data_IF_764941253800
#
_entry.id   IF_764941253800
#
_cell.length_a   1.000
_cell.length_b   1.000
_cell.length_c   1.000
_cell.angle_alpha   90.00
_cell.angle_beta   90.00
_cell.angle_gamma   90.00
#
_symmetry.space_group_name_H-M   'P 1'
#
loop_
_entity.id
_entity.type
_entity.pdbx_description
1 polymer ?
#
# COMPACT_ATOMS: atom_id res chain seq x y z
N UNK A 1 -5.48 -0.05 -4.56
CA UNK A 1 -5.66 1.59 -4.40
C UNK A 1 -4.63 1.54 -3.13
N UNK A 2 -4.12 3.12 -3.39
CA UNK A 2 -3.53 4.31 -2.24
C UNK A 2 -4.29 4.83 -1.96
N UNK A 3 -4.84 4.55 -0.75
CA UNK A 3 -5.74 5.13 0.01
C UNK A 3 -4.88 6.34 1.18
N UNK A 4 -5.19 7.46 1.15
CA UNK A 4 -5.18 8.26 2.05
C UNK A 4 -5.05 8.33 3.44
N UNK A 5 -3.71 7.75 4.22
CA UNK A 5 -3.53 8.30 5.63
C UNK A 5 -4.32 8.94 6.78
N UNK A 6 -5.24 10.35 5.97
CA UNK A 6 -5.46 11.79 6.26
C UNK A 6 -6.70 12.08 5.13
N UNK A 7 -7.64 12.51 6.07
CA UNK A 7 -8.52 13.35 5.63
C UNK A 7 -8.34 14.94 5.70
N UNK A 8 -9.03 15.82 5.23
CA UNK A 8 -9.73 17.34 5.96
C UNK A 8 -10.90 16.92 7.14
N UNK A 9 -10.03 17.65 8.54
CA UNK A 9 -11.43 17.48 9.37
C UNK A 9 -12.56 18.02 8.85
N UNK A 10 -12.98 19.09 8.22
CA UNK A 10 -14.03 19.79 8.41
C UNK A 10 -13.89 20.26 6.08
N UNK A 11 -15.02 19.45 5.82
CA UNK A 11 -15.33 19.87 4.48
C UNK A 11 -16.05 21.09 4.04
N UNK A 12 -15.58 22.25 3.64
CA UNK A 12 -16.34 23.15 3.11
C UNK A 12 -17.33 23.24 2.11
N UNK A 13 -18.87 23.12 2.44
CA UNK A 13 -19.89 23.27 1.40
C UNK A 13 -19.76 23.71 0.06
N UNK A 14 -18.82 24.80 0.31
CA UNK A 14 -18.60 26.38 -1.02
C UNK A 14 -16.98 26.30 -0.77
N UNK A 15 -16.68 26.51 -2.35
CA UNK A 15 -15.08 27.10 -2.94
C UNK A 15 -14.58 27.64 -1.75
N UNK A 16 -13.63 27.59 -1.04
CA UNK A 16 -13.18 28.31 -0.45
C UNK A 16 -12.37 29.76 -1.44
N UNK A 17 -13.16 30.82 -0.84
CA UNK A 17 -12.56 31.90 -1.75
C UNK A 17 -10.90 32.59 -1.03
N UNK A 18 -10.13 33.27 -2.19
CA UNK A 18 -9.27 33.93 -1.43
C UNK A 18 -9.69 35.48 -0.94
N UNK A 19 -9.33 35.93 0.32
CA UNK A 19 -9.30 37.02 1.11
C UNK A 19 -8.14 37.75 0.40
N UNK A 20 -8.21 39.12 0.21
CA UNK A 20 -7.14 39.88 -0.29
C UNK A 20 -6.57 40.59 0.95
N UNK A 21 -4.83 40.33 1.09
CA UNK A 21 -3.89 40.75 2.27
C UNK A 21 -4.04 39.49 3.38
N UNK A 22 -4.97 37.87 3.41
CA UNK A 22 -4.75 37.10 3.77
C UNK A 22 -3.98 36.33 3.63
N UNK A 23 -3.44 35.27 4.49
CA UNK A 23 -2.67 33.77 3.70
C UNK A 23 -3.71 32.96 3.93
N UNK A 24 -3.37 31.69 2.80
CA UNK A 24 -4.28 30.49 2.91
C UNK A 24 -4.97 30.03 4.14
N UNK A 25 -5.78 30.01 4.60
CA UNK A 25 -6.04 29.02 5.67
C UNK A 25 -5.44 27.81 5.92
N UNK A 26 -5.18 27.34 6.96
CA UNK A 26 -4.56 26.29 7.44
C UNK A 26 -5.55 25.22 6.64
N UNK A 27 -5.00 23.90 6.44
CA UNK A 27 -5.43 22.41 6.51
C UNK A 27 -5.39 21.73 7.65
N UNK A 28 -6.50 21.88 8.54
CA UNK A 28 -6.69 20.88 9.31
C UNK A 28 -6.65 19.14 8.80
N UNK A 29 -5.97 18.19 9.16
CA UNK A 29 -6.37 16.91 9.17
C UNK A 29 -6.32 15.85 10.10
N UNK A 30 -7.17 15.21 9.91
CA UNK A 30 -7.89 13.95 10.77
C UNK A 30 -7.24 12.95 10.18
N UNK A 31 -6.64 11.90 10.89
CA UNK A 31 -6.27 10.19 10.26
C UNK A 31 -7.86 9.75 9.55
N UNK A 32 -7.74 8.51 8.60
CA UNK A 32 -8.70 7.92 8.15
C UNK A 32 -8.70 6.59 8.55
N UNK A 33 -9.99 5.66 8.50
CA UNK A 33 -10.20 4.46 9.18
C UNK A 33 -9.01 3.71 8.34
N UNK A 34 -8.47 3.10 8.98
CA UNK A 34 -7.30 1.91 8.43
C UNK A 34 -8.03 0.87 7.54
N UNK A 35 -8.60 0.88 6.48
CA UNK A 35 -9.49 -0.15 5.94
C UNK A 35 -9.20 -1.50 5.92
N UNK A 36 -7.52 -1.65 5.52
CA UNK A 36 -7.15 -3.01 5.47
C UNK A 36 -6.97 -3.58 6.55
N UNK A 37 -6.99 -2.73 7.74
CA UNK A 37 -6.55 -3.16 9.27
C UNK A 37 -7.98 -3.82 9.69
N UNK A 38 -8.84 -2.69 9.56
CA UNK A 38 -10.78 -3.04 9.61
C UNK A 38 -11.13 -4.28 9.13
N UNK A 39 -10.58 -4.92 7.76
CA UNK A 39 -11.04 -5.98 6.96
C UNK A 39 -10.58 -7.11 7.91
N UNK A 40 -9.13 -6.66 7.92
CA UNK A 40 -8.31 -8.13 8.68
C UNK A 40 -8.13 -8.88 9.78
N UNK A 41 -8.90 -7.80 10.34
CA UNK A 41 -9.11 -8.20 11.86
C UNK A 41 -10.53 -8.51 12.37
N UNK A 42 -11.85 -8.20 11.23
CA UNK A 42 -13.28 -8.75 11.44
C UNK A 42 -13.45 -9.71 11.42
N UNK A 43 -14.71 -10.15 12.07
CA UNK A 43 -15.15 -11.53 12.45
C UNK A 43 -15.81 -12.21 11.53
N UNK A 44 -16.29 -11.48 10.30
CA UNK A 44 -16.46 -11.76 8.94
C UNK A 44 -15.15 -11.82 7.71
N UNK A 45 -13.84 -11.73 8.14
CA UNK A 45 -13.39 -11.40 7.34
C UNK A 45 -12.81 -12.34 6.21
N UNK A 46 -12.69 -12.44 5.02
CA UNK A 46 -12.32 -12.66 3.47
C UNK A 46 -11.49 -13.99 4.15
N UNK A 47 -11.60 -15.09 3.18
CA UNK A 47 -10.74 -15.89 3.67
C UNK A 47 -9.36 -15.81 3.42
N UNK A 48 -9.25 -14.80 2.40
CA UNK A 48 -7.69 -14.05 1.83
C UNK A 48 -7.53 -12.80 2.01
N UNK A 49 -6.50 -12.28 2.63
CA UNK A 49 -6.83 -10.49 2.86
C UNK A 49 -5.28 -10.25 2.29
N UNK A 50 -5.18 -9.81 1.17
CA UNK A 50 -3.60 -9.24 0.44
C UNK A 50 -3.52 -7.81 1.00
N UNK A 51 -2.59 -7.17 1.56
CA UNK A 51 -1.97 -5.87 1.31
C UNK A 51 -0.71 -5.36 0.15
N UNK A 52 -1.03 -4.14 -0.24
CA UNK A 52 0.21 -3.99 -0.77
C UNK A 52 1.02 -2.99 -0.16
N UNK A 53 2.33 -2.19 -0.20
CA UNK A 53 3.14 -2.09 1.04
C UNK A 53 4.46 -1.29 0.00
N UNK A 54 4.20 0.20 -0.36
CA UNK A 54 5.45 1.01 -0.95
C UNK A 54 6.59 1.45 0.13
N UNK A 55 7.66 0.68 0.14
CA UNK A 55 8.39 1.17 0.79
C UNK A 55 9.84 1.82 0.54
N UNK A 56 10.31 2.89 1.41
CA UNK A 56 11.47 3.13 0.72
C UNK A 56 13.15 2.49 1.72
N UNK A 57 12.19 1.83 2.60
CA UNK A 57 13.64 1.23 3.54
C UNK A 57 12.98 -0.48 4.24
N UNK A 58 14.19 -0.54 4.23
CA UNK A 58 13.81 -2.03 5.16
C UNK A 58 12.68 -2.79 5.22
N UNK A 59 12.51 -2.93 3.36
CA UNK A 59 11.03 -3.48 2.99
C UNK A 59 10.72 -4.75 4.26
N UNK A 60 10.94 -5.99 3.92
CA UNK A 60 10.74 -7.09 4.59
C UNK A 60 10.49 -6.46 5.95
N UNK A 61 10.99 -5.92 6.58
CA UNK A 61 10.51 -5.83 8.06
C UNK A 61 9.22 -4.76 8.34
N UNK A 62 9.50 -3.69 7.54
CA UNK A 62 8.33 -3.01 7.30
C UNK A 62 7.09 -3.52 7.23
N UNK A 63 7.16 -4.69 5.42
CA UNK A 63 6.21 -5.55 5.80
C UNK A 63 5.88 -6.47 6.54
N UNK A 64 6.69 -7.24 7.50
CA UNK A 64 6.25 -7.63 8.41
C UNK A 64 5.59 -7.38 9.19
N UNK A 65 6.10 -6.28 9.86
CA UNK A 65 4.70 -5.24 10.80
C UNK A 65 3.72 -4.68 10.47
N UNK A 66 3.99 -4.57 9.19
CA UNK A 66 2.29 -4.44 8.45
C UNK A 66 1.30 -5.64 8.61
N UNK A 67 2.01 -6.65 7.82
CA UNK A 67 1.11 -7.69 8.35
C UNK A 67 0.63 -7.95 9.81
N UNK A 68 1.18 -8.43 10.58
CA UNK A 68 0.75 -7.99 12.17
C UNK A 68 -0.17 -7.41 11.83
N UNK A 69 0.16 -6.13 12.29
CA UNK A 69 -0.88 -4.94 12.30
C UNK A 69 -1.81 -4.98 11.66
N UNK A 70 -1.69 -5.11 10.38
CA UNK A 70 -3.27 -5.27 9.52
C UNK A 70 -3.86 -6.54 9.60
N UNK A 71 -3.02 -7.54 10.39
CA UNK A 71 -4.16 -8.82 10.09
C UNK A 71 -3.93 -9.30 8.68
N UNK A 72 -3.42 -8.90 8.22
CA UNK A 72 -3.06 -9.55 6.18
C UNK A 72 -2.95 -11.24 6.52
N UNK A 73 -3.16 -11.55 5.23
CA UNK A 73 -2.46 -12.88 4.96
C UNK A 73 -1.23 -12.63 4.66
N UNK A 74 -1.12 -11.66 3.16
CA UNK A 74 -0.02 -11.28 2.29
C UNK A 74 0.15 -10.12 2.41
N UNK A 75 1.44 -9.50 2.41
CA UNK A 75 1.72 -7.74 2.33
C UNK A 75 2.39 -8.15 0.99
N UNK A 76 2.30 -7.84 -0.38
CA UNK A 76 3.10 -7.61 -1.50
C UNK A 76 3.93 -5.89 -1.04
N UNK A 77 5.05 -6.26 -0.77
CA UNK A 77 6.02 -4.75 -0.72
C UNK A 77 6.71 -4.67 -1.54
N UNK A 78 7.17 -3.77 -2.17
CA UNK A 78 7.70 -3.20 -2.78
C UNK A 78 8.66 -1.79 -2.48
N UNK A 79 10.67 -1.80 -3.15
CA UNK A 79 10.63 -0.68 -2.60
C UNK A 79 10.62 0.46 -4.15
N UNK A 80 9.79 1.72 -3.51
CA UNK A 80 9.65 2.68 -4.43
C UNK A 80 11.02 3.94 -4.44
N UNK A 81 12.01 3.65 -3.75
CA UNK A 81 12.79 4.35 -3.32
C UNK A 81 13.55 4.42 -4.90
N UNK A 82 14.31 6.04 -5.38
CA UNK A 82 15.03 6.14 -6.40
C UNK A 82 16.71 5.53 -6.14
N UNK A 83 16.34 4.89 -5.29
CA UNK A 83 17.86 3.58 -5.05
C UNK A 83 17.41 2.42 -5.16
N UNK A 84 16.38 2.11 -5.38
CA UNK A 84 15.45 0.78 -5.62
C UNK A 84 16.07 -0.32 -6.05
N UNK A 85 17.24 0.00 -7.41
CA UNK A 85 17.93 -0.73 -8.24
C UNK A 85 17.01 -1.05 -9.36
N UNK A 86 16.03 -0.90 -9.75
CA UNK A 86 14.90 -0.87 -10.97
C UNK A 86 15.01 -0.12 -12.03
N UNK A 87 15.40 0.18 -12.72
CA UNK A 87 15.79 0.95 -14.21
C UNK A 87 14.40 1.23 -14.23
N UNK A 88 14.72 3.07 -14.76
CA UNK A 88 13.69 4.08 -14.81
C UNK A 88 12.88 4.44 -13.52
N UNK A 89 13.27 3.49 -12.84
CA UNK A 89 12.17 3.84 -10.89
C UNK A 89 11.31 2.83 -11.05
N UNK A 90 10.43 2.62 -9.58
CA UNK A 90 9.30 1.66 -9.59
C UNK A 90 7.63 2.45 -10.37
N UNK A 91 7.99 3.84 -9.67
CA UNK A 91 6.45 4.28 -9.81
C UNK A 91 6.78 5.38 -11.10
N UNK A 92 6.03 4.99 -11.69
CA UNK A 92 5.65 5.63 -13.34
C UNK A 92 6.75 4.65 -14.31
N UNK A 93 7.04 3.66 -13.84
CA UNK A 93 7.97 2.51 -15.02
C UNK A 93 7.02 1.53 -14.91
N UNK A 94 7.65 0.61 -15.90
CA UNK A 94 6.76 -0.64 -16.27
C UNK A 94 7.33 -1.81 -15.60
N UNK A 95 8.53 -1.71 -14.86
CA UNK A 95 9.67 -2.50 -14.34
C UNK A 95 9.15 -2.29 -12.49
N UNK A 96 9.37 -3.66 -11.95
CA UNK A 96 8.85 -3.51 -10.75
C UNK A 96 9.81 -4.89 -10.00
N UNK A 97 10.53 -4.92 -8.25
CA UNK A 97 10.84 -5.89 -7.74
C UNK A 97 10.04 -5.77 -6.69
N UNK A 98 9.38 -6.86 -6.53
CA UNK A 98 8.56 -7.24 -5.20
C UNK A 98 8.73 -8.59 -4.31
N UNK A 99 8.68 -8.52 -2.93
CA UNK A 99 8.59 -9.06 -2.08
C UNK A 99 7.27 -9.89 -1.35
N UNK A 100 6.90 -10.95 -1.57
CA UNK A 100 5.50 -11.27 -1.16
C UNK A 100 6.15 -11.87 0.36
N UNK A 101 5.24 -11.13 1.12
CA UNK A 101 5.69 -11.63 3.00
C UNK A 101 4.20 -12.15 3.57
N UNK A 102 3.98 -13.44 3.53
CA UNK A 102 3.44 -14.05 4.48
C UNK A 102 4.30 -14.32 5.96
N UNK A 103 3.00 -14.88 6.55
CA UNK A 103 3.06 -15.13 8.13
C UNK A 103 4.57 -15.99 8.59
N UNK A 104 4.74 -16.99 7.75
CA UNK A 104 6.03 -17.83 7.71
C UNK A 104 6.72 -18.10 6.71
N UNK A 105 6.34 -17.24 5.56
CA UNK A 105 6.62 -17.12 3.93
C UNK A 105 7.76 -15.69 3.60
N UNK A 106 8.53 -16.05 3.00
CA UNK A 106 9.26 -14.46 2.04
C UNK A 106 10.04 -15.05 0.60
N UNK A 107 8.60 -15.00 -0.20
CA UNK A 107 9.21 -15.05 -1.51
C UNK A 107 9.79 -13.31 -2.34
N UNK A 108 10.84 -13.53 -2.32
CA UNK A 108 11.43 -12.15 -3.29
C UNK A 108 11.55 -12.37 -5.08
N UNK A 109 10.62 -11.95 -5.48
CA UNK A 109 11.18 -11.67 -6.95
C UNK A 109 11.59 -11.06 -7.61
N UNK A 110 12.76 -11.57 -8.48
CA UNK A 110 13.60 -10.69 -9.38
C UNK A 110 12.55 -9.47 -10.42
N UNK A 111 13.47 -8.43 -10.28
CA UNK A 111 12.65 -7.37 -11.43
C UNK A 111 11.95 -7.79 -13.11
N UNK A 112 11.09 -7.79 -12.57
CA UNK A 112 9.63 -8.16 -13.74
C UNK A 112 9.11 -7.02 -13.78
N UNK A 113 8.55 -7.50 -15.23
CA UNK A 113 7.36 -6.20 -15.62
C UNK A 113 5.88 -6.87 -14.92
N UNK A 114 5.38 -5.50 -14.69
CA UNK A 114 4.22 -5.64 -14.05
C UNK A 114 3.18 -6.30 -14.30
N UNK A 115 3.18 -6.40 -15.36
CA UNK A 115 1.82 -7.49 -16.47
C UNK A 115 2.18 -8.93 -15.51
N UNK A 116 3.64 -9.43 -15.70
CA UNK A 116 4.22 -11.19 -15.31
C UNK A 116 4.07 -10.82 -13.40
N UNK A 117 4.19 -9.39 -12.52
CA UNK A 117 4.16 -9.52 -11.18
C UNK A 117 2.63 -9.56 -11.30
N UNK A 118 1.62 -9.18 -11.84
CA UNK A 118 0.27 -9.72 -11.99
C UNK A 118 -0.51 -10.53 -11.90
N UNK A 119 0.12 -11.51 -12.96
CA UNK A 119 0.09 -13.05 -13.39
C UNK A 119 0.48 -13.41 -12.33
N UNK A 120 1.72 -13.62 -12.03
CA UNK A 120 2.07 -14.40 -10.85
C UNK A 120 1.39 -14.25 -9.49
N UNK A 121 0.80 -13.27 -9.57
CA UNK A 121 0.46 -12.81 -8.10
C UNK A 121 -0.89 -13.54 -7.88
N UNK A 122 -1.62 -12.94 -9.20
CA UNK A 122 -2.59 -13.78 -9.53
C UNK A 122 -2.84 -15.32 -9.33
N UNK A 123 -1.70 -15.82 -10.00
CA UNK A 123 -1.52 -17.46 -9.92
C UNK A 123 -1.24 -17.87 -8.04
N UNK A 124 -0.68 -16.90 -7.48
CA UNK A 124 -0.88 -17.12 -5.96
C UNK A 124 -1.91 -16.90 -5.28
N UNK A 125 -2.50 -15.88 -5.87
CA UNK A 125 -4.05 -15.95 -4.93
C UNK A 125 -4.85 -16.75 -5.50
N UNK A 126 -5.14 -17.43 -6.20
CA UNK A 126 -5.98 -18.49 -7.14
C UNK A 126 -5.46 -19.44 -6.31
N UNK A 127 -4.30 -20.34 -6.08
CA UNK A 127 -3.27 -21.32 -5.34
C UNK A 127 -3.78 -21.18 -3.93
N UNK A 128 -4.24 -20.34 -3.45
CA UNK A 128 -4.62 -20.00 -1.93
C UNK A 128 -6.30 -19.86 -1.50
N UNK A 129 -7.10 -19.95 -2.61
CA UNK A 129 -8.45 -19.85 -2.51
C UNK A 129 -9.15 -21.30 -3.31
N UNK A 130 -8.53 -22.21 -4.21
CA UNK A 130 -8.81 -23.69 -3.89
C UNK A 130 -8.48 -24.22 -2.65
#
# INVERSE_FOLDING_TARGET
AAVADWRVADVSGAKIKKAPGEGPPPLQLTENPDILKTVGHHPQRPRLVVGFAAETDDTVENGRLKLARKGADFIVANDVSTSSGVEGGVMGGTRNRVTVIGRDSEESWPELDKDMVAEKLAGLIASRLD
#
